data_IF_537126088502
#
_entry.id   IF_537126088502
#
_cell.length_a   1.000
_cell.length_b   1.000
_cell.length_c   1.000
_cell.angle_alpha   90.00
_cell.angle_beta   90.00
_cell.angle_gamma   90.00
#
_symmetry.space_group_name_H-M   'P 1'
#
loop_
_entity.id
_entity.type
_entity.pdbx_description
1 polymer ?
#
# COMPACT_ATOMS: atom_id res chain seq x y z
N UNK A 1 -2.88 -6.59 9.28
CA UNK A 1 -2.67 -5.67 8.81
C UNK A 1 -2.53 -4.29 9.42
N UNK A 2 -2.02 -3.28 8.76
CA UNK A 2 -1.46 -2.16 9.15
C UNK A 2 -2.42 -0.52 8.76
N UNK A 3 -2.86 -0.01 9.02
CA UNK A 3 -3.80 1.45 8.36
C UNK A 3 -2.40 1.86 8.86
N UNK A 4 -2.56 3.05 7.58
CA UNK A 4 -1.94 4.26 7.95
C UNK A 4 -2.85 5.44 8.01
N UNK A 5 -3.28 6.64 8.54
CA UNK A 5 -3.92 7.64 8.68
C UNK A 5 -3.32 9.05 8.80
N UNK A 6 -2.43 8.75 9.30
CA UNK A 6 -1.86 10.18 9.59
C UNK A 6 -0.09 10.05 9.24
N UNK A 7 0.46 11.34 9.56
CA UNK A 7 2.12 11.11 9.73
C UNK A 7 2.34 9.87 10.63
N UNK A 8 1.81 9.94 11.87
CA UNK A 8 2.70 9.53 13.11
C UNK A 8 2.74 7.71 12.54
N UNK A 9 1.47 7.52 12.16
CA UNK A 9 1.49 5.98 11.82
C UNK A 9 2.09 5.59 10.62
N UNK A 10 2.78 6.49 9.48
CA UNK A 10 3.39 6.31 8.69
C UNK A 10 5.01 6.51 9.29
N UNK A 11 5.25 7.38 10.21
CA UNK A 11 6.49 7.07 10.87
C UNK A 11 6.76 6.16 11.44
N UNK A 12 5.24 5.33 12.22
CA UNK A 12 5.39 4.40 13.02
C UNK A 12 5.87 2.74 12.35
N UNK A 13 4.89 2.87 10.90
CA UNK A 13 5.92 1.65 9.35
C UNK A 13 7.18 2.19 9.32
N UNK A 14 7.56 3.09 9.05
CA UNK A 14 8.88 3.77 8.34
C UNK A 14 10.20 3.27 9.22
N UNK A 15 9.18 3.06 10.36
CA UNK A 15 10.59 2.42 11.83
C UNK A 15 10.94 1.18 11.90
N UNK A 16 10.28 0.14 11.07
CA UNK A 16 10.30 -1.29 10.88
C UNK A 16 10.46 -1.74 9.40
N UNK A 17 10.23 -0.44 8.49
CA UNK A 17 10.43 -0.69 6.91
C UNK A 17 11.28 -0.34 6.06
N UNK A 18 12.59 -0.32 5.81
CA UNK A 18 13.66 0.52 5.48
C UNK A 18 14.34 -0.02 4.33
N UNK A 19 13.70 0.24 2.84
CA UNK A 19 13.68 -0.14 1.37
C UNK A 19 12.62 0.43 0.31
N UNK A 20 13.00 0.38 -0.24
CA UNK A 20 12.48 1.18 -1.54
C UNK A 20 11.23 1.04 -1.49
N UNK A 21 10.12 0.31 -0.83
CA UNK A 21 8.72 0.32 -0.38
C UNK A 21 8.22 0.62 0.01
N UNK A 22 9.08 1.89 1.09
CA UNK A 22 9.04 2.78 1.89
C UNK A 22 9.20 4.37 1.24
N UNK A 23 9.53 4.01 0.15
CA UNK A 23 10.14 5.68 -0.34
C UNK A 23 8.84 5.45 -1.21
N UNK A 24 8.32 4.14 -1.68
CA UNK A 24 6.94 4.33 -2.81
C UNK A 24 5.85 4.91 -1.69
N UNK A 25 5.62 4.43 -1.15
CA UNK A 25 4.54 4.02 0.33
C UNK A 25 4.27 5.83 0.53
N UNK A 26 5.79 6.43 0.74
CA UNK A 26 6.06 7.98 1.48
C UNK A 26 5.15 8.47 0.10
N UNK A 27 5.33 8.34 -1.34
CA UNK A 27 5.25 9.03 -2.30
C UNK A 27 3.34 8.92 -2.36
N UNK A 28 2.89 7.78 -2.36
CA UNK A 28 1.68 7.20 -2.07
C UNK A 28 0.99 8.85 -0.93
N UNK A 29 1.40 8.45 0.19
CA UNK A 29 1.15 8.82 1.19
C UNK A 29 0.47 10.81 1.48
N UNK A 30 2.32 11.43 0.64
CA UNK A 30 2.21 12.47 0.18
C UNK A 30 1.57 12.91 -0.75
N UNK A 31 1.12 11.88 -2.11
CA UNK A 31 -0.27 11.84 -2.90
C UNK A 31 -1.08 12.27 -2.55
N UNK A 32 -1.86 11.42 -1.30
CA UNK A 32 -3.22 11.55 -0.75
C UNK A 32 -3.09 13.26 0.10
N UNK A 33 -1.81 13.36 0.74
CA UNK A 33 -2.10 14.69 1.64
C UNK A 33 -2.06 15.95 0.76
N UNK A 34 -1.43 15.68 -0.56
CA UNK A 34 -1.40 17.17 -1.45
C UNK A 34 -3.33 17.11 -2.09
N UNK A 35 -4.01 15.95 -2.27
CA UNK A 35 -5.19 16.08 -2.77
C UNK A 35 -6.47 16.01 -1.75
N UNK A 36 -6.29 15.75 -0.54
CA UNK A 36 -6.86 15.71 -0.05
C UNK A 36 -6.61 16.81 1.86
N UNK A 37 -5.54 17.19 1.93
CA UNK A 37 -5.16 18.11 3.46
C UNK A 37 -6.36 19.23 3.01
N UNK A 38 -6.75 19.99 1.60
CA UNK A 38 -7.19 21.14 1.97
C UNK A 38 -6.47 22.43 2.38
N UNK A 39 -5.31 22.17 2.92
CA UNK A 39 -4.33 23.17 2.94
C UNK A 39 -3.84 23.14 5.14
N UNK A 40 -4.53 21.93 5.55
CA UNK A 40 -4.09 21.64 6.54
C UNK A 40 -2.70 21.01 6.36
N UNK A 41 -2.05 21.51 7.72
CA UNK A 41 -0.76 21.06 7.69
C UNK A 41 -0.57 19.21 7.91
N UNK A 42 0.54 18.98 7.54
CA UNK A 42 0.93 17.51 7.16
C UNK A 42 0.95 17.06 8.84
N UNK A 43 1.10 17.91 10.34
CA UNK A 43 1.55 17.07 11.19
C UNK A 43 -0.13 16.80 11.36
N UNK A 44 -1.20 17.42 11.18
CA UNK A 44 -2.72 17.56 11.32
C UNK A 44 -3.42 16.52 10.57
N UNK A 45 -3.64 16.17 8.98
CA UNK A 45 -3.27 15.60 8.24
C UNK A 45 -3.74 14.49 8.95
N UNK A 46 -5.02 13.85 8.11
CA UNK A 46 -5.83 12.48 9.19
C UNK A 46 -6.82 12.38 7.94
N UNK A 47 -6.30 11.05 7.06
CA UNK A 47 -7.03 10.39 6.56
C UNK A 47 -8.60 9.76 7.29
N UNK A 48 -9.54 9.99 6.27
CA UNK A 48 -10.76 8.87 6.86
C UNK A 48 -10.68 7.66 7.01
N UNK A 49 -11.55 7.34 7.80
CA UNK A 49 -11.11 5.57 7.67
C UNK A 49 -11.28 5.27 6.22
N UNK A 50 -12.26 5.05 5.21
CA UNK A 50 -12.35 4.72 4.05
C UNK A 50 -11.27 5.15 2.86
N UNK A 51 -10.73 5.97 3.19
CA UNK A 51 -9.28 6.80 2.48
C UNK A 51 -8.62 6.04 2.75
N UNK A 52 -8.01 5.74 4.26
CA UNK A 52 -6.60 5.24 4.91
C UNK A 52 -6.13 4.39 4.18
N UNK A 53 -4.51 3.88 4.10
CA UNK A 53 -3.51 3.19 3.59
C UNK A 53 -3.80 2.16 4.14
N UNK A 54 -4.35 0.85 3.62
CA UNK A 54 -3.61 -0.61 4.36
C UNK A 54 -2.46 -1.37 3.60
N UNK A 55 -1.91 -1.43 4.95
CA UNK A 55 -0.56 -2.69 4.65
C UNK A 55 -1.25 -4.56 4.77
N UNK A 56 -1.29 -4.81 3.91
CA UNK A 56 -1.54 -6.11 3.86
C UNK A 56 -0.46 -6.69 4.28
N UNK A 57 -0.16 -7.06 5.65
CA UNK A 57 1.47 -8.30 6.35
C UNK A 57 1.77 -10.03 5.93
N UNK A 58 0.45 -10.05 5.55
CA UNK A 58 0.65 -11.98 5.37
C UNK A 58 -0.59 -11.83 3.98
N UNK A 59 -0.33 -12.95 3.90
CA UNK A 59 -1.22 -14.33 2.72
C UNK A 59 -2.78 -14.16 2.83
N UNK A 60 -2.71 -14.62 4.36
CA UNK A 60 -4.59 -14.60 4.30
C UNK A 60 -5.28 -13.35 4.24
N UNK A 61 -4.58 -12.38 4.64
CA UNK A 61 -5.40 -10.74 4.61
C UNK A 61 -5.04 -10.49 3.13
N UNK A 62 -4.06 -10.67 1.93
CA UNK A 62 -4.25 -10.59 0.33
C UNK A 62 -5.32 -11.19 0.45
N UNK A 63 -5.91 -12.80 0.26
CA UNK A 63 -6.88 -13.61 -0.09
C UNK A 63 -7.87 -13.22 0.09
N UNK A 64 -8.26 -13.08 1.42
CA UNK A 64 -9.63 -12.14 1.59
C UNK A 64 -10.02 -11.07 1.33
N UNK A 65 -8.88 -9.68 0.68
CA UNK A 65 -8.93 -8.63 0.34
C UNK A 65 -9.40 -9.02 -1.50
N UNK A 66 -8.36 -9.86 -2.04
CA UNK A 66 -9.11 -10.10 -3.37
C UNK A 66 -10.41 -11.34 -3.65
N UNK A 67 -10.48 -12.13 -2.53
CA UNK A 67 -11.95 -13.09 -2.80
C UNK A 67 -12.99 -12.34 -2.36
N UNK A 68 -12.80 -10.82 -1.66
CA UNK A 68 -13.99 -10.07 -1.90
C UNK A 68 -13.92 -9.28 -2.88
N UNK A 69 -14.57 -10.15 -4.04
CA UNK A 69 -14.67 -9.43 -5.46
C UNK A 69 -15.83 -8.03 -5.75
N UNK A 70 -16.09 -7.95 -4.51
CA UNK A 70 -17.36 -6.80 -4.41
C UNK A 70 -16.45 -5.54 -4.30
N UNK A 71 -16.09 -4.08 -5.09
CA UNK A 71 -15.46 -2.64 -4.57
C UNK A 71 -14.27 -3.33 -4.96
N UNK A 72 -13.59 -4.09 -5.26
CA UNK A 72 -12.18 -4.84 -6.04
C UNK A 72 -12.31 -3.59 -7.57
N UNK A 73 -11.34 -2.40 -7.88
CA UNK A 73 -11.61 -1.47 -8.50
C UNK A 73 -10.76 -2.03 -9.63
N UNK A 74 -9.67 -2.35 -8.59
CA UNK A 74 -8.17 -2.55 -9.98
C UNK A 74 -7.14 -3.50 -8.77
N UNK A 75 -5.96 -4.42 -9.96
CA UNK A 75 -4.79 -4.53 -8.75
C UNK A 75 -3.86 -4.32 -10.06
N UNK A 76 -2.94 -3.38 -9.49
CA UNK A 76 -1.45 -2.92 -10.18
C UNK A 76 -0.33 -3.83 -9.07
N UNK A 77 0.49 -4.49 -10.31
CA UNK A 77 1.33 -4.84 -10.44
C UNK A 77 2.77 -4.25 -10.29
N UNK A 78 3.74 -3.97 -9.39
CA UNK A 78 4.64 -2.58 -9.33
C UNK A 78 6.21 -3.64 -8.96
N UNK A 79 7.07 -3.29 -9.96
CA UNK A 79 8.30 -4.43 -9.01
C UNK A 79 9.07 -3.22 -8.94
N UNK A 80 9.43 -3.32 -7.45
CA UNK A 80 10.90 -2.43 -6.62
C UNK A 80 11.92 -3.55 -6.20
N UNK A 81 12.89 -3.37 -7.48
CA UNK A 81 13.96 -3.88 -7.38
C UNK A 81 13.53 -5.78 -7.20
N UNK A 82 14.38 -6.16 -5.90
CA UNK A 82 13.97 -7.74 -5.99
C UNK A 82 12.37 -7.87 -4.96
N UNK A 83 11.77 -6.79 -5.01
CA UNK A 83 10.12 -7.39 -4.48
C UNK A 83 9.17 -7.07 -5.52
N UNK A 84 7.76 -7.15 -5.30
CA UNK A 84 6.44 -7.12 -6.06
C UNK A 84 5.82 -6.30 -4.99
N UNK A 85 5.16 -5.12 -5.76
CA UNK A 85 4.31 -4.29 -4.93
C UNK A 85 3.09 -4.91 -5.47
N UNK A 86 1.99 -5.11 -4.91
CA UNK A 86 0.86 -5.18 -4.98
C UNK A 86 -0.36 -4.10 -4.43
N UNK A 87 -0.40 -2.89 -5.87
CA UNK A 87 -1.40 -2.26 -5.13
C UNK A 87 -2.95 -1.94 -5.49
N UNK A 88 -3.38 -2.20 -5.17
CA UNK A 88 -4.73 -2.37 -4.90
C UNK A 88 -5.75 -1.66 -4.33
N UNK A 89 -6.97 -1.44 -5.34
CA UNK A 89 -7.93 -0.14 -4.95
C UNK A 89 -9.05 -0.78 -4.93
N UNK A 90 -9.88 -0.88 -3.69
CA UNK A 90 -11.22 -1.09 -3.22
C UNK A 90 -12.03 0.12 -3.02
N UNK A 91 -13.16 0.20 -4.19
CA UNK A 91 -14.19 1.09 -3.67
C UNK A 91 -14.91 0.51 -1.93
N UNK A 92 -14.78 1.95 -1.78
CA UNK A 92 -15.25 2.45 -0.06
C UNK A 92 -15.82 3.07 0.15
N UNK A 93 -17.08 3.32 0.53
CA UNK A 93 -17.99 4.67 0.31
C UNK A 93 -18.00 4.94 -1.12
N UNK A 94 -18.16 6.43 -1.22
CA UNK A 94 -17.39 6.91 -2.45
C UNK A 94 -16.19 7.13 -2.81
N UNK A 95 -15.29 6.52 -2.90
CA UNK A 95 -13.56 7.06 -2.74
C UNK A 95 -12.89 5.74 -3.07
N UNK A 96 -11.92 5.60 -3.03
CA UNK A 96 -11.06 4.12 -3.27
C UNK A 96 -10.07 4.46 -2.21
N UNK A 97 -10.00 2.72 -1.05
CA UNK A 97 -9.53 2.55 -0.32
C UNK A 97 -7.79 2.20 -0.84
N UNK A 98 -6.95 2.40 -0.85
CA UNK A 98 -5.66 1.67 -0.95
C UNK A 98 -5.02 0.95 -0.19
N UNK A 99 -4.66 -0.94 -0.98
CA UNK A 99 -4.65 -1.72 -0.08
C UNK A 99 -2.92 -2.10 -0.70
N UNK A 100 -1.95 -2.23 -0.19
CA UNK A 100 -0.72 -2.75 -0.35
C UNK A 100 -0.45 -3.86 -0.27
N UNK A 101 0.73 -4.94 -0.80
CA UNK A 101 0.87 -6.29 -0.31
C UNK A 101 2.19 -5.83 -1.00
N UNK A 102 3.40 -7.11 -0.16
CA UNK A 102 4.75 -6.57 -0.70
C UNK A 102 5.05 -8.39 -0.50
N UNK A 103 5.59 -8.87 -1.53
CA UNK A 103 6.41 -9.91 -1.53
C UNK A 103 8.19 -10.22 -2.32
N UNK A 104 8.97 -10.94 -2.01
CA UNK A 104 9.96 -10.80 -2.40
C UNK A 104 9.93 -12.13 -3.86
N UNK A 105 10.94 -11.29 -5.01
CA UNK A 105 11.45 -12.03 -6.17
C UNK A 105 11.50 -12.57 -6.28
N UNK A 106 11.28 -14.17 -5.75
CA UNK A 106 11.98 -15.19 -6.34
C UNK A 106 13.02 -15.10 -7.30
N UNK A 107 13.99 -14.80 -7.14
CA UNK A 107 15.10 -15.25 -8.35
C UNK A 107 14.84 -16.56 -8.76
N UNK A 108 14.39 -17.05 -9.82
CA UNK A 108 14.15 -18.26 -10.71
C UNK A 108 15.16 -18.38 -10.89
N UNK A 109 15.78 -19.54 -10.14
CA UNK A 109 17.37 -19.95 -10.33
C UNK A 109 17.42 -20.36 -12.20
N UNK A 110 18.12 -19.71 -12.61
CA UNK A 110 18.14 -20.25 -14.21
C UNK A 110 18.96 -21.57 -14.22
N UNK A 111 17.47 -22.53 -14.57
CA UNK A 111 17.59 -23.23 -15.52
C UNK A 111 18.90 -22.85 -16.77
N UNK A 112 19.99 -23.10 -16.95
CA UNK A 112 20.71 -23.02 -18.11
C UNK A 112 20.43 -24.96 -18.34
N UNK A 113 19.90 -24.80 -19.38
CA UNK A 113 19.09 -25.72 -20.90
C UNK A 113 20.50 -25.65 -21.55
N UNK A 114 21.13 -26.58 -21.10
CA UNK A 114 21.80 -26.53 -22.73
C UNK A 114 22.61 -25.65 -23.83
#
# INVERSE_FOLDING_TARGET
MREIRCLKDFESVASKINDKFLVYLKQEFYGLYEYLSNGEKIEDFLLVPYESMIILEDKEELDKVIENKMGLEFIEKLHLNNKVVLRIGIRSFEDIQLHYSISECKKQRGKYLG
#
